data_IF_158123693918
#
_entry.id   IF_158123693918
#
_cell.length_a   1.000
_cell.length_b   1.000
_cell.length_c   1.000
_cell.angle_alpha   90.00
_cell.angle_beta   90.00
_cell.angle_gamma   90.00
#
_symmetry.space_group_name_H-M   'P 1'
#
loop_
_entity.id
_entity.type
_entity.pdbx_description
1 polymer ?
#
# COMPACT_ATOMS: atom_id res chain seq x y z
N UNK A 1 -26.22 16.01 39.83
CA UNK A 1 -25.21 15.14 39.61
C UNK A 1 -24.88 16.25 38.30
N UNK A 2 -23.50 17.33 38.66
CA UNK A 2 -23.11 17.65 37.45
C UNK A 2 -22.37 17.11 36.70
N UNK A 3 -22.27 17.09 35.27
CA UNK A 3 -21.20 15.79 34.54
C UNK A 3 -19.94 16.42 33.76
N UNK A 4 -18.95 16.62 34.33
CA UNK A 4 -17.86 17.59 33.82
C UNK A 4 -17.56 17.30 31.74
N UNK A 5 -17.92 18.49 31.58
CA UNK A 5 -17.90 18.26 29.85
C UNK A 5 -16.15 18.22 29.48
N UNK A 6 -15.65 17.04 29.15
CA UNK A 6 -14.35 16.51 28.97
C UNK A 6 -14.85 17.13 27.31
N UNK A 7 -13.60 18.36 27.25
CA UNK A 7 -13.75 18.60 25.69
C UNK A 7 -12.25 17.45 25.31
N UNK A 8 -12.44 16.98 24.18
CA UNK A 8 -11.63 16.15 22.92
C UNK A 8 -11.02 16.96 22.32
N UNK A 9 -9.89 17.38 22.43
CA UNK A 9 -8.74 17.65 21.54
C UNK A 9 -8.48 16.82 20.52
N UNK A 10 -8.98 17.18 19.46
CA UNK A 10 -8.74 16.20 18.15
C UNK A 10 -7.11 16.47 17.69
N UNK A 11 -6.80 15.44 17.72
CA UNK A 11 -5.47 15.25 17.49
C UNK A 11 -5.25 15.07 16.11
N UNK A 12 -4.60 16.32 15.75
CA UNK A 12 -4.27 16.32 14.33
C UNK A 12 -3.21 14.86 14.10
N UNK A 13 -3.56 13.99 13.62
CA UNK A 13 -3.12 12.76 12.41
C UNK A 13 -1.83 13.42 11.71
N UNK A 14 -0.73 13.18 11.97
CA UNK A 14 -0.30 13.61 10.98
C UNK A 14 -0.58 13.04 9.38
N UNK A 15 -0.67 14.00 8.52
CA UNK A 15 -1.12 13.53 6.85
C UNK A 15 0.27 13.12 6.28
N UNK A 16 -0.32 11.38 6.43
CA UNK A 16 1.92 10.90 5.33
C UNK A 16 1.37 11.14 4.13
N UNK A 17 1.95 11.89 4.09
CA UNK A 17 2.69 12.70 2.08
C UNK A 17 3.00 11.69 1.46
N UNK A 18 2.11 11.09 0.81
CA UNK A 18 2.91 10.17 -0.13
C UNK A 18 4.36 10.32 -0.91
N UNK A 19 5.40 9.73 -0.41
CA UNK A 19 6.51 9.54 -1.28
C UNK A 19 6.47 9.21 -2.81
N UNK A 20 5.44 8.15 -3.12
CA UNK A 20 5.54 7.28 -4.46
C UNK A 20 4.84 8.21 -5.22
N UNK A 21 5.64 8.24 -6.90
CA UNK A 21 5.26 8.64 -7.68
C UNK A 21 3.37 7.96 -8.23
N UNK A 22 2.81 8.74 -8.27
CA UNK A 22 1.25 8.07 -8.49
C UNK A 22 1.21 7.22 -9.30
N UNK A 23 1.99 6.96 -10.62
CA UNK A 23 2.15 6.21 -11.86
C UNK A 23 2.65 5.04 -10.91
N UNK A 24 3.94 5.22 -10.28
CA UNK A 24 3.87 3.65 -9.67
C UNK A 24 3.31 3.02 -8.75
N UNK A 25 2.99 4.23 -7.78
CA UNK A 25 1.74 3.67 -7.02
C UNK A 25 0.39 2.48 -7.33
N UNK A 26 0.14 3.10 -8.74
CA UNK A 26 -1.02 2.81 -9.61
C UNK A 26 -0.18 1.55 -10.12
N UNK A 27 0.92 1.34 -10.73
CA UNK A 27 1.33 0.10 -11.07
C UNK A 27 2.14 -0.83 -9.98
N UNK A 28 1.87 -0.63 -8.72
CA UNK A 28 2.12 -1.52 -7.55
C UNK A 28 0.53 -2.24 -7.44
N UNK A 29 -0.05 -1.49 -7.64
CA UNK A 29 -1.52 -1.87 -7.37
C UNK A 29 -2.23 -3.13 -8.06
N UNK A 30 -1.98 -2.54 -9.45
CA UNK A 30 -2.01 -3.17 -10.73
C UNK A 30 -1.68 -4.61 -11.16
N UNK A 31 -0.62 -4.44 -9.96
CA UNK A 31 0.61 -5.86 -10.05
C UNK A 31 -0.29 -6.86 -9.02
N UNK A 32 -0.91 -6.49 -8.22
CA UNK A 32 -2.25 -7.65 -7.42
C UNK A 32 -2.86 -8.26 -8.46
N UNK A 33 -3.05 -7.69 -9.50
CA UNK A 33 -4.43 -8.53 -10.31
C UNK A 33 -5.38 -8.68 -9.64
N UNK A 34 -6.03 -9.53 -9.72
CA UNK A 34 -6.79 -10.22 -8.77
C UNK A 34 -6.60 -10.97 -7.34
N UNK A 35 -5.20 -10.99 -7.03
CA UNK A 35 -4.77 -11.54 -5.71
C UNK A 35 -4.74 -10.83 -4.44
N UNK A 36 -5.76 -11.36 -3.69
CA UNK A 36 -5.56 -10.88 -2.43
C UNK A 36 -4.34 -10.92 -1.49
N UNK A 37 -3.22 -11.18 -2.03
CA UNK A 37 -1.86 -11.26 -1.90
C UNK A 37 -0.61 -12.03 -2.55
N UNK A 38 0.11 -11.28 -2.57
CA UNK A 38 1.24 -11.15 -3.46
C UNK A 38 2.71 -11.67 -2.80
N UNK A 39 3.52 -12.46 -2.87
CA UNK A 39 4.81 -12.64 -2.47
C UNK A 39 5.95 -11.60 -3.01
N UNK A 40 6.37 -10.64 -2.68
CA UNK A 40 6.89 -10.07 -2.55
C UNK A 40 8.18 -9.75 -4.10
N UNK A 41 8.67 -11.00 -4.01
CA UNK A 41 9.66 -11.52 -5.46
C UNK A 41 7.96 -11.16 -7.11
N UNK A 42 7.04 -11.67 -6.63
CA UNK A 42 6.14 -12.21 -7.75
C UNK A 42 5.84 -11.02 -7.76
N UNK A 43 5.61 -9.89 -6.89
CA UNK A 43 4.66 -8.47 -6.88
C UNK A 43 5.79 -7.79 -7.63
N UNK A 44 6.89 -7.65 -7.48
CA UNK A 44 8.36 -6.87 -8.20
C UNK A 44 8.37 -7.17 -9.44
N UNK A 45 8.17 -8.53 -9.74
CA UNK A 45 8.41 -9.30 -11.18
C UNK A 45 7.06 -8.74 -12.12
N UNK A 46 5.97 -8.67 -11.32
CA UNK A 46 4.72 -8.20 -12.30
C UNK A 46 4.51 -6.71 -12.33
N UNK A 47 5.21 -5.98 -11.63
CA UNK A 47 5.60 -4.45 -11.81
C UNK A 47 6.63 -4.46 -12.51
N UNK A 48 7.58 -4.83 -12.68
CA UNK A 48 8.48 -4.51 -13.79
C UNK A 48 7.73 -5.42 -15.25
N UNK A 49 6.90 -5.95 -15.16
CA UNK A 49 6.13 -6.44 -16.47
C UNK A 49 5.15 -5.08 -17.17
N UNK A 50 5.07 -4.29 -15.97
CA UNK A 50 3.49 -3.37 -16.59
C UNK A 50 4.96 -1.74 -16.44
N UNK A 51 5.83 -1.79 -16.23
CA UNK A 51 6.40 -0.47 -15.71
C UNK A 51 6.68 0.63 -17.46
N UNK A 52 6.62 0.00 -18.07
CA UNK A 52 6.54 0.20 -19.73
C UNK A 52 8.26 1.22 -19.75
N UNK A 53 8.86 1.22 -19.54
CA UNK A 53 10.20 2.12 -19.19
C UNK A 53 10.81 2.90 -17.93
N UNK A 54 9.76 2.89 -17.05
CA UNK A 54 10.28 3.39 -15.80
C UNK A 54 11.06 2.47 -15.30
N UNK A 55 12.32 2.64 -14.72
CA UNK A 55 13.69 2.40 -14.03
C UNK A 55 13.28 2.53 -12.60
N UNK A 56 12.96 1.43 -12.01
CA UNK A 56 12.01 1.06 -10.76
C UNK A 56 13.51 -0.17 -10.24
N UNK A 57 14.31 0.26 -9.01
CA UNK A 57 15.00 -0.56 -8.52
C UNK A 57 14.06 -1.39 -7.26
N UNK A 58 14.97 -3.14 -7.20
CA UNK A 58 13.85 -3.74 -6.59
C UNK A 58 14.01 -2.76 -5.08
N UNK A 59 15.05 -2.10 -4.61
CA UNK A 59 15.17 -1.16 -3.25
C UNK A 59 14.37 -0.28 -3.30
N UNK A 60 14.40 0.35 -4.27
CA UNK A 60 13.16 1.69 -4.59
C UNK A 60 11.23 1.34 -4.50
N UNK A 61 11.21 0.33 -4.93
CA UNK A 61 10.02 -0.86 -4.84
C UNK A 61 9.60 -1.27 -3.86
N UNK A 62 11.03 -1.89 -2.42
CA UNK A 62 10.41 -1.93 -1.58
C UNK A 62 10.32 -0.88 -0.68
N UNK A 63 10.45 0.71 -0.80
CA UNK A 63 10.77 1.67 0.21
C UNK A 63 9.60 2.01 -0.48
N UNK A 64 9.00 2.06 -1.66
CA UNK A 64 7.42 2.54 -1.89
C UNK A 64 6.27 1.73 -1.30
N UNK A 65 6.62 0.21 -1.01
CA UNK A 65 5.53 -0.55 -0.45
C UNK A 65 5.36 -0.28 0.81
N UNK A 66 6.61 0.05 1.83
CA UNK A 66 6.98 0.73 3.13
C UNK A 66 5.86 2.05 2.77
N UNK A 67 6.25 2.68 2.71
CA UNK A 67 5.64 4.24 2.11
C UNK A 67 3.86 3.89 2.25
N UNK A 68 3.48 3.11 1.15
CA UNK A 68 2.45 2.11 0.61
C UNK A 68 1.33 1.91 2.02
N UNK A 69 2.20 1.26 3.10
CA UNK A 69 2.28 0.36 3.97
C UNK A 69 1.91 1.34 5.44
N UNK A 70 2.61 2.07 5.78
CA UNK A 70 2.53 3.36 6.40
C UNK A 70 1.50 4.38 6.18
N UNK A 71 0.57 4.34 5.23
CA UNK A 71 -0.47 5.06 4.57
C UNK A 71 -1.77 3.65 4.46
N UNK A 72 -1.67 2.97 4.99
CA UNK A 72 -2.33 1.57 4.71
C UNK A 72 -3.13 0.94 3.29
N UNK A 73 -2.35 1.45 2.67
CA UNK A 73 -2.81 1.14 1.20
C UNK A 73 -2.20 -0.39 0.95
N UNK A 74 -1.07 -0.98 1.35
CA UNK A 74 -0.73 -2.54 1.43
C UNK A 74 -0.40 -2.76 2.91
N UNK A 75 -0.27 -4.11 3.08
CA UNK A 75 -0.08 -4.64 4.91
C UNK A 75 0.97 -5.32 3.99
N UNK A 76 2.30 -5.39 5.31
CA UNK A 76 3.38 -7.11 4.99
C UNK A 76 3.04 -7.74 5.91
N UNK A 77 3.00 -8.92 5.04
CA UNK A 77 2.53 -10.07 5.67
C UNK A 77 3.63 -11.05 5.40
N UNK A 78 3.88 -11.97 6.33
CA UNK A 78 4.77 -13.30 6.43
C UNK A 78 3.85 -14.33 5.93
N UNK A 79 4.14 -15.29 4.76
CA UNK A 79 3.06 -16.13 4.60
C UNK A 79 4.20 -17.47 4.41
N UNK A 80 4.05 -18.02 4.89
CA UNK A 80 4.80 -19.21 4.58
C UNK A 80 6.45 -19.45 4.59
N UNK A 81 7.05 -18.81 5.53
CA UNK A 81 8.14 -18.36 5.69
C UNK A 81 8.47 -17.31 4.82
N UNK A 82 7.69 -16.57 3.63
CA UNK A 82 8.39 -15.44 3.22
C UNK A 82 7.18 -14.50 2.70
N UNK A 83 8.29 -13.72 2.47
CA UNK A 83 7.63 -11.75 2.51
C UNK A 83 6.46 -11.89 1.57
N UNK A 84 5.63 -10.89 1.72
CA UNK A 84 4.54 -10.47 0.92
C UNK A 84 3.78 -9.93 1.40
N UNK A 85 2.59 -9.29 0.89
CA UNK A 85 2.16 -8.08 0.81
C UNK A 85 0.67 -8.26 0.07
N UNK A 86 -0.27 -7.85 1.16
CA UNK A 86 -1.73 -7.85 0.27
C UNK A 86 -2.54 -6.15 0.41
N UNK A 87 -3.65 -6.16 -0.37
CA UNK A 87 -3.90 -4.85 -0.35
C UNK A 87 -4.68 -4.31 0.82
N UNK A 88 -4.45 -3.36 1.65
CA UNK A 88 -5.13 -2.57 2.81
C UNK A 88 -6.60 -3.03 2.51
N UNK A 89 -7.14 -2.83 3.85
CA UNK A 89 -8.81 -2.71 4.20
C UNK A 89 -9.14 -1.70 3.99
N UNK A 90 -8.94 -0.76 2.81
CA UNK A 90 -9.47 1.03 2.58
C UNK A 90 -10.67 0.30 1.52
N UNK A 91 -11.34 0.50 1.56
CA UNK A 91 -13.04 0.29 0.97
C UNK A 91 -12.95 1.19 -0.98
N UNK A 92 -12.29 1.74 -0.77
CA UNK A 92 -11.60 2.81 -2.11
C UNK A 92 -10.89 1.52 -2.95
N UNK A 93 -10.59 1.44 -2.94
CA UNK A 93 -9.05 0.19 -3.27
C UNK A 93 -9.45 -1.08 -3.69
N UNK A 94 -10.70 -1.64 -3.13
CA UNK A 94 -11.40 -2.45 -3.51
C UNK A 94 -12.21 -2.14 -5.13
N UNK A 95 -12.60 -1.09 -5.05
CA UNK A 95 -12.98 -0.57 -6.66
C UNK A 95 -12.46 -0.56 -7.80
N UNK A 96 -10.85 -0.58 -7.07
CA UNK A 96 -10.20 -0.95 -8.34
C UNK A 96 -9.42 -1.86 -9.20
N UNK A 97 -10.32 -2.57 -8.28
CA UNK A 97 -10.05 -4.40 -8.95
C UNK A 97 -11.09 -5.24 -9.62
N UNK A 98 -12.53 -3.99 -9.51
CA UNK A 98 -13.70 -4.38 -10.37
C UNK A 98 -13.43 -3.77 -11.78
N UNK A 99 -12.89 -4.40 -12.84
CA UNK A 99 -12.66 -4.35 -14.64
C UNK A 99 -13.14 -5.96 -15.11
#
# INVERSE_FOLDING_TARGET
MHVPHIEFKEVDEPEVKSTVPPEVEELILTSFGHAILEFEATLYQKFLMLTKGLVVTCLEFKEHLRNMEERGIVISIVFLGKPGWALGNNEELRNFSSW
#
